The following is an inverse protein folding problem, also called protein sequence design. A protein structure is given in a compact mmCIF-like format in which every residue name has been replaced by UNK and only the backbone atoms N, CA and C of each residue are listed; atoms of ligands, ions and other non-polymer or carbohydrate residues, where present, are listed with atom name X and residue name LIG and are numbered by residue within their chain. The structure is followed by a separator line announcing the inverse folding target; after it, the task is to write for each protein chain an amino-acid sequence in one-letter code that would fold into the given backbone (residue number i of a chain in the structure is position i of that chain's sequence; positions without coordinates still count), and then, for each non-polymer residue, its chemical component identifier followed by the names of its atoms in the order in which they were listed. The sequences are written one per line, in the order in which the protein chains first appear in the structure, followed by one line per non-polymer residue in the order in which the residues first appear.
data_IF_020373176940
#
_entry.id   IF_020373176940
#
_cell.length_a   1.000
_cell.length_b   1.000
_cell.length_c   1.000
_cell.angle_alpha   90.00
_cell.angle_beta   90.00
_cell.angle_gamma   90.00
#
_symmetry.space_group_name_H-M   'P 1'
#
loop_
_entity.id
_entity.type
_entity.pdbx_description
1 polymer ?
#
# COMPACT_ATOMS: atom_id res chain seq x y z
N UNK A 1 32.27 -20.89 16.69
CA UNK A 1 31.61 -19.99 16.18
C UNK A 1 31.18 -20.45 15.31
N UNK A 2 29.70 -20.47 14.49
CA UNK A 2 29.16 -20.73 13.22
C UNK A 2 29.52 -20.07 12.54
N UNK A 3 29.69 -19.87 11.32
CA UNK A 3 29.99 -18.60 10.30
C UNK A 3 28.20 -18.08 9.96
N UNK A 4 28.19 -17.32 9.16
CA UNK A 4 27.11 -16.61 8.60
C UNK A 4 26.99 -17.09 7.59
N UNK A 5 25.37 -17.38 7.06
CA UNK A 5 24.93 -18.51 6.07
C UNK A 5 25.47 -17.78 4.84
N UNK A 6 25.68 -18.30 4.01
CA UNK A 6 25.97 -18.19 2.55
C UNK A 6 24.50 -18.11 2.04
N UNK A 7 24.84 -17.71 0.45
CA UNK A 7 23.05 -17.35 -0.65
C UNK A 7 22.81 -19.13 -0.60
N UNK A 8 23.77 -19.71 -0.87
CA UNK A 8 23.22 -21.39 -1.05
C UNK A 8 22.41 -21.98 0.20
N UNK A 9 23.32 -21.73 1.20
CA UNK A 9 22.40 -22.44 2.60
C UNK A 9 21.28 -21.35 2.68
N UNK A 10 21.26 -20.51 2.52
CA UNK A 10 19.97 -18.99 2.48
C UNK A 10 18.90 -19.66 1.50
N UNK A 11 19.06 -20.56 0.76
CA UNK A 11 17.85 -20.99 -0.78
C UNK A 11 17.46 -21.83 -0.34
N UNK A 12 17.90 -22.85 0.62
CA UNK A 12 17.25 -24.34 0.97
C UNK A 12 16.44 -24.07 1.28
N UNK A 13 15.39 -25.22 0.74
CA UNK A 13 13.93 -25.59 1.04
C UNK A 13 13.74 -25.46 3.05
N UNK A 14 14.88 -26.46 3.32
CA UNK A 14 14.48 -26.65 5.08
C UNK A 14 15.20 -25.57 5.55
N UNK A 15 15.76 -24.68 5.13
CA UNK A 15 16.47 -23.85 5.89
C UNK A 15 15.43 -22.59 6.97
N UNK A 16 14.51 -22.53 6.93
CA UNK A 16 13.13 -21.93 7.90
C UNK A 16 13.43 -22.80 9.03
N UNK A 17 13.67 -24.31 8.77
CA UNK A 17 13.36 -25.37 10.28
C UNK A 17 14.80 -24.81 11.02
N UNK A 18 15.88 -24.25 10.46
CA UNK A 18 17.18 -24.14 11.30
C UNK A 18 17.20 -22.69 11.87
N UNK A 19 15.94 -21.73 11.51
CA UNK A 19 15.82 -20.67 11.97
C UNK A 19 15.07 -20.55 13.68
N UNK A 20 15.06 -19.73 14.24
CA UNK A 20 14.45 -19.78 15.52
C UNK A 20 12.81 -19.11 14.99
N UNK A 21 11.67 -19.64 15.52
CA UNK A 21 10.18 -18.87 14.72
C UNK A 21 9.98 -17.20 15.00
N UNK A 22 10.31 -16.78 15.74
CA UNK A 22 10.64 -15.26 15.51
C UNK A 22 10.87 -14.54 14.08
N UNK A 23 12.38 -15.38 14.42
CA UNK A 23 13.06 -14.59 12.77
C UNK A 23 12.65 -15.25 11.56
N UNK A 24 11.36 -16.29 11.39
CA UNK A 24 11.51 -16.81 10.09
C UNK A 24 10.64 -15.66 8.99
N UNK A 25 10.15 -14.95 9.58
CA UNK A 25 9.44 -13.94 8.80
C UNK A 25 10.28 -12.97 8.35
N UNK A 26 11.14 -12.70 9.12
CA UNK A 26 12.39 -11.41 8.50
C UNK A 26 13.16 -12.01 7.64
N UNK A 27 13.90 -13.11 7.99
CA UNK A 27 14.95 -14.12 7.07
C UNK A 27 13.85 -14.54 5.99
N UNK A 28 12.74 -14.98 5.86
CA UNK A 28 12.24 -15.36 4.29
C UNK A 28 11.71 -13.36 3.76
N UNK A 29 12.04 -12.77 4.13
CA UNK A 29 12.36 -11.09 3.40
C UNK A 29 13.23 -11.45 2.58
N UNK A 30 14.73 -12.06 3.08
CA UNK A 30 15.92 -12.10 2.68
C UNK A 30 15.96 -13.08 1.85
N UNK A 31 15.24 -14.25 1.56
CA UNK A 31 15.04 -15.55 0.77
C UNK A 31 14.21 -15.40 -0.42
N UNK A 32 13.16 -14.08 -0.18
CA UNK A 32 12.41 -13.68 -1.30
C UNK A 32 13.34 -12.74 -2.44
N UNK A 33 14.12 -12.11 -1.99
CA UNK A 33 15.01 -11.29 -2.80
C UNK A 33 15.66 -12.45 -3.61
N UNK A 34 16.74 -13.06 -3.08
CA UNK A 34 17.46 -14.41 -3.29
C UNK A 34 16.60 -15.20 -4.26
N UNK A 35 15.85 -15.39 -3.78
CA UNK A 35 15.09 -16.15 -4.96
C UNK A 35 14.32 -15.58 -6.31
N UNK A 36 13.98 -14.26 -5.92
CA UNK A 36 14.27 -13.64 -7.46
C UNK A 36 14.93 -13.28 -8.17
N UNK A 37 16.38 -13.01 -7.67
CA UNK A 37 17.39 -12.74 -8.02
C UNK A 37 17.75 -14.08 -8.85
N UNK A 38 17.48 -14.92 -8.31
CA UNK A 38 17.89 -16.58 -8.81
C UNK A 38 17.14 -16.79 -10.49
N UNK A 39 15.96 -16.28 -10.32
CA UNK A 39 15.24 -16.69 -11.62
C UNK A 39 15.00 -15.43 -12.54
N UNK A 40 15.63 -14.93 -12.12
CA UNK A 40 15.90 -13.49 -13.82
C UNK A 40 16.87 -14.15 -14.47
N UNK A 41 16.10 -14.17 -15.78
CA UNK A 41 16.82 -14.83 -16.93
C UNK A 41 17.76 -13.47 -17.82
N UNK A 42 17.34 -12.34 -17.04
CA UNK A 42 18.27 -11.39 -17.53
C UNK A 42 19.57 -10.70 -16.67
N UNK A 43 20.68 -9.52 -16.70
CA UNK A 43 20.69 -8.61 -15.91
C UNK A 43 20.37 -8.48 -14.68
N UNK A 44 20.96 -8.26 -13.44
CA UNK A 44 20.12 -7.78 -12.18
C UNK A 44 20.12 -5.43 -12.56
N UNK A 45 20.83 -5.41 -13.11
CA UNK A 45 20.40 -3.93 -13.32
C UNK A 45 19.28 -3.95 -14.71
N UNK A 46 19.03 -4.79 -15.63
CA UNK A 46 18.12 -4.20 -16.73
C UNK A 46 16.71 -4.76 -15.25
N UNK A 47 16.76 -5.91 -15.07
CA UNK A 47 15.39 -5.63 -13.90
C UNK A 47 15.16 -4.55 -12.99
N UNK A 48 16.34 -4.12 -12.43
CA UNK A 48 16.17 -2.75 -11.35
C UNK A 48 15.65 -1.74 -12.01
N UNK A 49 16.65 -1.68 -13.27
CA UNK A 49 16.12 -0.32 -13.82
C UNK A 49 14.55 -0.31 -14.13
N UNK A 50 13.69 -1.42 -14.52
CA UNK A 50 12.48 -1.34 -14.71
C UNK A 50 11.35 -1.88 -13.56
N UNK A 51 12.09 -2.08 -12.33
CA UNK A 51 11.46 -2.20 -10.85
C UNK A 51 11.54 -0.40 -10.47
N UNK A 52 12.54 0.45 -10.84
CA UNK A 52 12.82 1.69 -9.96
C UNK A 52 11.25 2.77 -10.80
N UNK A 53 11.32 2.27 -12.26
CA UNK A 53 10.52 2.64 -13.70
C UNK A 53 9.16 2.57 -12.92
N UNK A 54 8.79 1.39 -12.77
CA UNK A 54 7.34 0.55 -11.88
C UNK A 54 7.00 1.30 -10.93
N UNK A 55 7.74 1.20 -9.61
CA UNK A 55 7.83 1.74 -8.13
C UNK A 55 7.37 3.25 -8.76
N UNK A 56 8.23 3.74 -9.49
CA UNK A 56 8.08 5.06 -9.81
C UNK A 56 6.84 6.01 -10.08
N UNK A 57 6.48 5.44 -11.31
CA UNK A 57 4.88 5.40 -12.10
C UNK A 57 3.77 4.78 -10.94
N UNK A 58 4.02 3.86 -10.21
CA UNK A 58 3.16 3.65 -9.19
C UNK A 58 2.93 4.41 -8.20
N UNK A 59 4.02 5.37 -7.75
CA UNK A 59 4.05 6.05 -6.71
C UNK A 59 3.54 7.74 -7.24
N UNK A 60 3.94 8.06 -8.63
CA UNK A 60 3.04 9.09 -9.19
C UNK A 60 2.28 8.68 -9.26
N UNK A 61 1.31 7.49 -9.90
CA UNK A 61 -0.18 7.41 -10.11
C UNK A 61 -1.05 6.97 -8.57
N UNK A 62 -0.36 6.90 -7.81
CA UNK A 62 -1.26 6.73 -6.62
C UNK A 62 -1.77 5.77 -6.58
N UNK A 63 -0.90 5.11 -7.22
CA UNK A 63 -1.43 2.77 -6.80
C UNK A 63 -0.83 2.35 -6.08
N UNK A 64 0.19 2.58 -5.42
CA UNK A 64 1.64 1.68 -4.48
C UNK A 64 1.12 1.84 -3.35
N UNK A 65 1.11 0.61 -2.45
CA UNK A 65 1.68 0.19 -0.97
C UNK A 65 0.47 -0.49 -0.42
N UNK A 66 0.56 -1.50 0.59
CA UNK A 66 -0.06 -2.56 1.01
C UNK A 66 -1.20 -1.87 2.21
N UNK A 67 -0.61 -0.06 2.48
CA UNK A 67 -1.49 0.12 3.88
C UNK A 67 -2.97 0.34 3.15
N UNK A 68 -3.01 1.05 1.76
CA UNK A 68 -3.75 1.34 0.64
C UNK A 68 -4.29 0.49 -0.02
N UNK A 69 -4.33 -0.79 0.49
CA UNK A 69 -4.76 -2.00 -0.78
C UNK A 69 -4.22 -2.01 -1.76
N UNK A 70 -3.19 -1.39 -2.67
CA UNK A 70 -2.57 -1.37 -3.36
C UNK A 70 -1.42 -2.33 -3.52
N UNK A 71 -0.64 -3.11 -5.00
CA UNK A 71 -0.02 -3.70 -4.73
C UNK A 71 1.42 -2.63 -4.40
N UNK A 72 2.48 -3.66 -3.31
CA UNK A 72 2.93 -3.45 -2.70
C UNK A 72 4.98 -3.35 -3.34
N UNK A 73 5.91 -3.23 -2.82
CA UNK A 73 6.97 -3.26 -3.41
C UNK A 73 7.84 -4.55 -3.60
N UNK A 74 7.28 -5.71 -3.28
CA UNK A 74 7.38 -6.88 -3.48
C UNK A 74 6.44 -7.50 -4.10
N UNK A 75 5.28 -7.17 -4.61
CA UNK A 75 3.60 -7.41 -5.66
C UNK A 75 5.08 -6.83 -6.77
N UNK A 76 5.32 -5.58 -7.07
CA UNK A 76 5.54 -4.96 -8.35
C UNK A 76 7.33 -5.52 -8.08
N UNK A 77 8.06 -6.17 -7.58
CA UNK A 77 9.49 -6.78 -7.95
C UNK A 77 9.20 -8.11 -8.40
N UNK A 78 7.87 -9.32 -8.16
CA UNK A 78 7.72 -10.31 -8.31
C UNK A 78 7.11 -10.43 -10.08
N UNK A 79 6.39 -9.11 -10.01
CA UNK A 79 5.60 -8.86 -11.62
C UNK A 79 6.36 -8.72 -12.14
N UNK A 80 7.50 -7.37 -12.34
CA UNK A 80 8.83 -7.32 -13.30
C UNK A 80 9.38 -8.35 -13.45
N UNK A 81 10.16 -9.00 -12.56
CA UNK A 81 10.57 -10.70 -12.60
C UNK A 81 9.95 -11.39 -13.54
N UNK A 82 8.64 -12.06 -13.24
CA UNK A 82 7.70 -12.17 -14.35
C UNK A 82 7.80 -11.65 -15.55
N UNK A 83 7.58 -10.85 -15.84
CA UNK A 83 7.78 -9.89 -16.75
C UNK A 83 9.26 -10.05 -17.86
N UNK A 84 10.25 -10.04 -16.94
CA UNK A 84 11.21 -10.48 -17.47
C UNK A 84 11.46 -11.86 -17.66
N UNK A 85 10.86 -12.75 -17.41
CA UNK A 85 11.01 -14.58 -17.46
C UNK A 85 10.22 -14.48 -19.04
N UNK A 86 9.03 -13.99 -19.46
CA UNK A 86 8.12 -13.76 -20.92
C UNK A 86 8.96 -13.01 -21.62
N UNK A 87 10.06 -11.86 -21.52
CA UNK A 87 9.91 -11.08 -22.60
C UNK A 87 12.16 -10.87 -22.07
N UNK A 88 12.61 -12.20 -22.51
CA UNK A 88 14.44 -12.03 -21.92
C UNK A 88 14.99 -10.98 -22.55
N UNK A 89 14.42 -10.19 -23.17
CA UNK A 89 15.42 -8.54 -23.71
C UNK A 89 15.80 -8.16 -22.91
N UNK A 90 17.23 -7.54 -22.70
CA UNK A 90 18.23 -6.94 -21.75
C UNK A 90 17.49 -5.09 -21.69
N UNK A 91 16.64 -5.03 -22.87
CA UNK A 91 16.50 -3.60 -22.59
C UNK A 91 15.29 -3.24 -22.18
N UNK A 92 15.56 -2.38 -21.26
CA UNK A 92 14.77 -1.85 -20.00
C UNK A 92 13.06 -1.04 -20.51
N UNK A 93 13.60 -0.84 -21.73
CA UNK A 93 12.63 0.29 -22.07
C UNK A 93 11.45 -0.67 -22.69
N UNK A 94 11.74 -2.18 -23.56
CA UNK A 94 10.91 -2.58 -24.26
C UNK A 94 10.43 -3.78 -23.23
N UNK A 95 11.10 -3.99 -22.01
CA UNK A 95 10.28 -4.81 -20.59
C UNK A 95 9.43 -3.83 -20.10
N UNK A 96 9.59 -2.84 -19.97
CA UNK A 96 9.14 -1.70 -19.32
C UNK A 96 7.64 -1.34 -19.94
N UNK A 97 7.57 -1.67 -21.07
CA UNK A 97 6.16 -1.62 -22.31
C UNK A 97 5.34 -2.79 -21.98
N UNK A 98 6.19 -4.03 -22.08
CA UNK A 98 5.47 -5.23 -22.24
C UNK A 98 5.26 -5.14 -20.45
N UNK A 99 5.81 -5.04 -19.27
CA UNK A 99 4.70 -5.08 -18.47
C UNK A 99 3.60 -4.53 -18.18
N UNK A 100 3.56 -3.48 -18.80
CA UNK A 100 2.14 -2.94 -18.73
C UNK A 100 1.12 -3.73 -19.57
N UNK A 101 1.39 -3.98 -20.77
CA UNK A 101 1.04 -4.86 -21.48
C UNK A 101 0.62 -6.47 -20.73
N UNK A 102 1.53 -6.75 -20.61
CA UNK A 102 1.05 -8.49 -19.74
C UNK A 102 0.64 -8.25 -18.65
N UNK A 103 0.37 -7.16 -17.95
CA UNK A 103 -0.99 -6.98 -16.38
C UNK A 103 -2.20 -6.70 -16.94
N UNK A 104 -1.95 -5.84 -18.13
CA UNK A 104 -3.35 -5.58 -18.76
C UNK A 104 -4.46 -6.79 -19.41
N UNK A 105 -3.25 -7.55 -20.22
CA UNK A 105 -4.06 -8.61 -20.71
C UNK A 105 -4.13 -9.82 -19.44
N UNK A 106 -3.15 -9.84 -18.16
CA UNK A 106 -3.46 -10.99 -17.47
C UNK A 106 -4.58 -10.37 -16.23
N UNK A 107 -4.93 -9.07 -16.19
CA UNK A 107 -6.23 -8.72 -15.56
C UNK A 107 -7.55 -9.03 -16.69
N UNK A 108 -7.73 -8.97 -17.82
CA UNK A 108 -8.96 -9.28 -18.50
C UNK A 108 -9.21 -10.21 -18.44
N UNK A 109 -8.51 -11.67 -18.35
CA UNK A 109 -8.24 -13.21 -18.91
C UNK A 109 -9.93 -13.42 -17.90
N UNK A 110 -10.66 -14.14 -18.69
CA UNK A 110 -11.74 -14.56 -17.81
C UNK A 110 -11.64 -15.66 -16.75
N UNK A 111 -10.32 -16.42 -17.11
CA UNK A 111 -9.89 -17.22 -16.51
C UNK A 111 -9.90 -16.79 -14.45
N UNK A 112 -10.64 -17.80 -14.05
CA UNK A 112 -10.26 -17.36 -11.94
C UNK A 112 -8.61 -17.34 -11.92
N UNK A 113 -8.10 -16.35 -11.59
CA UNK A 113 -6.73 -15.53 -12.34
C UNK A 113 -5.96 -16.71 -11.73
N UNK A 114 -4.91 -17.42 -12.48
CA UNK A 114 -3.91 -17.57 -12.40
C UNK A 114 -2.87 -17.05 -11.31
N UNK A 115 -1.94 -17.27 -10.17
CA UNK A 115 -1.70 -16.59 -9.57
C UNK A 115 -0.18 -16.00 -10.69
N UNK A 116 0.15 -14.97 -10.60
CA UNK A 116 1.14 -14.42 -10.61
C UNK A 116 2.78 -15.13 -9.81
N UNK A 117 3.19 -16.10 -10.30
CA UNK A 117 4.37 -16.84 -10.13
C UNK A 117 5.59 -16.78 -10.99
N UNK A 118 6.70 -16.38 -10.33
CA UNK A 118 8.14 -17.01 -11.28
C UNK A 118 8.64 -18.06 -10.91
N UNK A 119 7.79 -18.82 -10.14
CA UNK A 119 8.51 -20.23 -9.63
C UNK A 119 8.30 -21.03 -10.77
N UNK A 120 9.03 -21.60 -11.64
CA UNK A 120 8.41 -22.95 -12.38
C UNK A 120 7.62 -23.92 -11.48
N UNK A 121 6.77 -24.28 -12.67
CA UNK A 121 5.48 -25.11 -12.12
C UNK A 121 6.30 -26.52 -11.93
N UNK A 122 6.88 -27.29 -12.40
CA UNK A 122 7.91 -28.35 -11.96
C UNK A 122 8.63 -28.75 -10.57
N UNK A 123 9.04 -27.22 -10.32
CA UNK A 123 9.42 -26.82 -9.24
C UNK A 123 8.72 -26.61 -7.96
N UNK A 124 7.37 -26.37 -7.96
CA UNK A 124 6.25 -26.39 -7.31
C UNK A 124 5.83 -27.21 -6.20
N UNK A 125 6.61 -27.43 -5.26
CA UNK A 125 7.00 -28.62 -4.45
C UNK A 125 5.55 -28.65 -3.38
N UNK A 126 5.32 -30.05 -2.76
CA UNK A 126 4.04 -29.95 -2.36
C UNK A 126 3.76 -28.87 -0.94
N UNK A 127 2.68 -28.60 -0.72
CA UNK A 127 2.20 -27.54 0.35
C UNK A 127 3.13 -27.90 1.66
N UNK A 128 4.40 -27.29 1.42
CA UNK A 128 5.15 -27.17 3.01
C UNK A 128 4.53 -26.47 4.07
N UNK A 129 3.81 -26.56 5.27
CA UNK A 129 3.50 -26.02 6.35
C UNK A 129 5.21 -25.85 6.82
N UNK A 130 5.55 -24.94 7.31
CA UNK A 130 6.48 -24.15 7.80
C UNK A 130 5.83 -23.55 9.22
N UNK A 131 5.96 -24.15 10.35
CA UNK A 131 5.81 -23.51 11.76
C UNK A 131 6.48 -22.28 12.13
N UNK A 132 5.39 -21.11 12.48
CA UNK A 132 5.48 -19.96 13.15
C UNK A 132 5.46 -18.55 11.14
N UNK A 133 5.19 -19.57 10.38
CA UNK A 133 4.89 -18.66 9.28
C UNK A 133 3.52 -19.26 8.73
N UNK A 134 2.89 -18.21 7.81
CA UNK A 134 1.52 -18.30 6.76
C UNK A 134 1.94 -19.57 7.05
N UNK A 135 0.27 -20.20 6.40
CA UNK A 135 -0.25 -21.41 5.09
C UNK A 135 0.21 -21.62 3.63
N UNK A 136 1.02 -21.81 3.08
CA UNK A 136 1.35 -21.72 1.64
C UNK A 136 0.14 -21.65 0.95
N UNK A 137 0.04 -20.06 -0.26
CA UNK A 137 -1.78 -20.07 -1.03
C UNK A 137 -1.76 -21.53 -1.63
N UNK A 138 -3.26 -21.81 -1.33
CA UNK A 138 -3.62 -22.72 -2.15
C UNK A 138 -5.25 -22.05 -3.06
N UNK A 139 -5.45 -22.06 -4.28
CA UNK A 139 -6.28 -21.48 -5.14
C UNK A 139 -7.62 -22.06 -4.26
N UNK A 140 -8.17 -23.24 -3.67
CA UNK A 140 -9.56 -23.44 -3.02
C UNK A 140 -9.34 -22.48 -1.81
N UNK A 141 -8.46 -22.36 -0.69
CA UNK A 141 -8.37 -22.15 0.23
C UNK A 141 -8.50 -20.10 0.30
N UNK A 142 -7.33 -20.05 -0.53
CA UNK A 142 -7.53 -18.07 -0.83
C UNK A 142 -8.34 -17.66 -1.95
N UNK A 143 -9.68 -18.66 -2.46
CA UNK A 143 -10.48 -18.13 -3.69
C UNK A 143 -10.89 -16.86 -3.75
N UNK A 144 -10.98 -16.08 -2.37
CA UNK A 144 -11.15 -14.52 -2.12
C UNK A 144 -9.98 -13.86 -2.51
N UNK A 145 -8.95 -14.32 -2.89
CA UNK A 145 -7.90 -13.03 -3.20
C UNK A 145 -7.92 -12.95 -4.48
N UNK A 146 -7.80 -11.09 -4.77
CA UNK A 146 -8.39 -10.76 -5.74
C UNK A 146 -7.01 -10.62 -6.96
N UNK A 147 -6.09 -10.77 -6.08
CA UNK A 147 -4.94 -10.67 -6.98
C UNK A 147 -3.54 -11.36 -6.87
N UNK A 148 -3.53 -12.43 -6.76
CA UNK A 148 -2.71 -13.34 -6.13
C UNK A 148 -1.27 -13.43 -6.39
N UNK A 149 -0.11 -12.74 -5.99
CA UNK A 149 1.11 -12.46 -6.46
C UNK A 149 2.02 -13.00 -5.56
N UNK A 150 2.58 -14.34 -5.79
CA UNK A 150 2.84 -15.84 -5.17
C UNK A 150 4.48 -15.26 -4.75
N UNK A 151 4.97 -14.74 -3.12
CA UNK A 151 6.16 -15.34 -2.87
C UNK A 151 6.97 -16.13 -3.55
N UNK A 152 8.42 -16.10 -4.05
CA UNK A 152 9.12 -17.42 -4.76
C UNK A 152 9.38 -18.26 -3.54
N UNK A 153 9.88 -17.80 -1.72
CA UNK A 153 10.65 -18.53 -1.54
C UNK A 153 9.44 -19.39 -0.83
N UNK A 154 9.72 -20.24 -0.73
CA UNK A 154 8.79 -21.57 0.67
C UNK A 154 9.03 -21.16 1.96
N UNK A 155 7.98 -20.70 2.89
CA UNK A 155 6.47 -21.34 2.15
C UNK A 155 5.69 -20.23 1.41
N UNK A 156 5.31 -20.55 -0.23
CA UNK A 156 4.86 -19.48 -1.40
C UNK A 156 3.35 -19.16 -0.11
N UNK A 157 3.00 -18.02 -0.07
CA UNK A 157 2.11 -17.09 0.25
C UNK A 157 1.81 -16.12 -0.57
N UNK A 158 0.89 -15.14 -0.77
CA UNK A 158 0.23 -14.47 -0.97
C UNK A 158 0.94 -12.83 -0.83
N UNK A 159 1.61 -12.45 -1.60
CA UNK A 159 2.47 -10.84 -1.34
C UNK A 159 1.30 -9.99 -1.00
N UNK A 160 0.31 -10.05 -1.81
CA UNK A 160 -0.90 -9.01 -2.69
C UNK A 160 -2.11 -9.14 -2.06
N UNK A 161 -1.91 -9.92 -0.51
CA UNK A 161 -3.03 -10.39 0.25
C UNK A 161 -3.88 -9.13 0.77
N UNK A 162 -3.29 -7.78 0.69
CA UNK A 162 -4.07 -6.89 1.47
C UNK A 162 -4.55 -5.84 0.21
N UNK A 163 -4.28 -6.59 -0.94
CA UNK A 163 -5.14 -5.69 -2.30
C UNK A 163 -6.80 -5.95 -2.16
N UNK A 164 -7.06 -4.94 -2.10
CA UNK A 164 -8.66 -4.51 -2.28
C UNK A 164 -9.28 -4.41 -3.32
N UNK A 165 -10.94 -4.75 -3.56
CA UNK A 165 -11.52 -3.91 -5.10
C UNK A 165 -11.13 -2.93 -5.51
N UNK A 166 -11.35 -1.60 -5.02
CA UNK A 166 -11.05 -0.42 -5.17
C UNK A 166 -9.43 -0.52 -5.40
N UNK A 167 -8.72 -0.95 -4.96
CA UNK A 167 -7.68 -0.69 -5.19
C UNK A 167 -7.12 -1.62 -6.38
N UNK A 168 -7.30 -2.87 -6.65
CA UNK A 168 -7.25 -3.26 -8.07
C UNK A 168 -7.99 -2.49 -8.78
N UNK A 169 -8.84 -2.10 -8.73
CA UNK A 169 -9.40 -1.77 -10.23
C UNK A 169 -8.93 -0.19 -10.47
N UNK A 170 -8.69 0.95 -9.51
CA UNK A 170 -7.45 1.96 -9.90
C UNK A 170 -5.93 1.33 -10.84
N UNK A 171 -5.56 0.41 -9.87
CA UNK A 171 -4.33 -0.21 -10.56
C UNK A 171 -4.95 -0.68 -11.78
N UNK A 172 -5.81 -1.38 -11.83
CA UNK A 172 -5.85 -1.65 -13.55
C UNK A 172 -6.31 -0.90 -14.17
N UNK A 173 -6.66 0.51 -14.00
CA UNK A 173 -6.92 1.66 -14.63
C UNK A 173 -5.94 2.13 -15.36
N UNK A 174 -4.83 2.75 -14.08
CA UNK A 174 -3.82 3.17 -14.46
C UNK A 174 -2.78 2.58 -15.49
N UNK A 175 -2.64 0.56 -15.37
CA UNK A 175 -1.93 0.02 -16.17
C UNK A 175 -2.43 -0.04 -17.53
N UNK A 176 -4.05 0.16 -17.78
CA UNK A 176 -4.39 0.22 -19.34
C UNK A 176 -4.37 1.87 -19.89
N UNK A 177 -4.22 2.54 -19.05
CA UNK A 177 -3.27 4.11 -19.46
C UNK A 177 -2.11 4.12 -19.75
N UNK A 178 -1.13 2.94 -18.94
CA UNK A 178 0.09 2.96 -18.96
C UNK A 178 0.70 2.23 -20.50
N UNK A 179 -0.12 1.28 -20.67
CA UNK A 179 -0.46 0.76 -22.09
C UNK A 179 -0.66 1.31 -22.85
N UNK A 180 -1.17 2.33 -23.35
CA UNK A 180 -2.02 2.96 -24.47
C UNK A 180 -0.63 3.90 -24.65
N UNK A 181 -0.33 4.77 -23.27
CA UNK A 181 0.87 5.73 -23.16
C UNK A 181 1.95 4.83 -24.21
N UNK A 182 2.30 3.62 -23.69
CA UNK A 182 3.24 2.64 -24.48
C UNK A 182 3.41 2.30 -26.01
N UNK A 183 2.21 2.22 -26.31
CA UNK A 183 1.88 2.47 -27.46
C UNK A 183 1.79 3.58 -28.67
N UNK A 184 2.12 4.48 -27.81
CA UNK A 184 2.20 5.82 -28.75
C UNK A 184 3.56 6.19 -29.27
N UNK A 185 4.18 6.38 -30.48
CA UNK A 185 5.62 6.75 -30.85
C UNK A 185 5.46 8.49 -31.00
N UNK A 186 6.65 8.78 -30.52
CA UNK A 186 7.73 8.63 -29.19
C UNK A 186 7.15 8.38 -28.26
N UNK A 187 7.49 7.25 -26.96
CA UNK A 187 7.25 7.33 -26.04
C UNK A 187 7.53 8.62 -24.92
N UNK A 188 6.37 9.35 -24.41
CA UNK A 188 6.32 10.35 -23.72
C UNK A 188 6.39 9.69 -21.99
N UNK A 189 7.57 9.26 -21.49
CA UNK A 189 7.79 9.38 -20.35
C UNK A 189 7.07 10.25 -19.57
N UNK A 190 7.50 11.93 -19.34
CA UNK A 190 6.93 12.25 -18.82
C UNK A 190 5.02 12.27 -18.59
N UNK A 191 4.60 11.86 -19.62
CA UNK A 191 2.76 11.49 -19.52
C UNK A 191 3.21 10.47 -18.83
N UNK A 192 3.58 9.60 -19.17
CA UNK A 192 3.87 8.09 -18.22
C UNK A 192 3.86 8.77 -16.74
N UNK A 193 4.78 9.07 -16.62
CA UNK A 193 5.08 9.47 -14.64
C UNK A 193 4.41 10.86 -14.29
N UNK A 194 3.11 11.03 -15.06
CA UNK A 194 3.03 12.43 -14.56
C UNK A 194 1.79 12.09 -13.29
N UNK A 195 1.76 12.70 -12.43
CA UNK A 195 1.75 12.84 -10.80
C UNK A 195 0.27 13.20 -11.51
N UNK A 196 -0.69 11.81 -10.37
CA UNK A 196 -2.29 11.62 -10.12
C UNK A 196 -2.28 12.88 -9.31
N UNK A 197 -3.90 13.66 -9.28
CA UNK A 197 -4.11 14.45 -8.78
C UNK A 197 -5.48 14.25 -8.53
N UNK A 198 -5.89 13.81 -7.21
CA UNK A 198 -7.22 13.17 -6.42
C UNK A 198 -8.14 14.18 -6.55
N UNK A 199 -8.08 15.17 -6.75
CA UNK A 199 -9.11 16.46 -6.83
C UNK A 199 -9.27 16.25 -8.23
N UNK A 200 -8.82 15.79 -9.47
CA UNK A 200 -9.76 15.77 -10.84
C UNK A 200 -10.63 14.73 -10.77
N UNK A 201 -10.92 13.81 -10.00
CA UNK A 201 -11.69 12.61 -10.22
C UNK A 201 -12.87 12.61 -9.21
N UNK A 202 -12.25 13.29 -8.04
CA UNK A 202 -13.22 12.55 -6.63
C UNK A 202 -13.47 14.42 -6.10
N UNK A 203 -14.59 13.76 -6.02
CA UNK A 203 -15.66 15.62 -5.29
C UNK A 203 -15.99 15.63 -3.78
N UNK A 204 -15.87 14.14 -3.33
CA UNK A 204 -16.27 13.57 -1.83
C UNK A 204 -14.80 12.95 -1.49
N UNK A 205 -15.01 13.63 0.11
CA UNK A 205 -13.65 13.13 0.69
C UNK A 205 -14.19 12.40 2.03
N UNK A 206 -13.76 11.32 3.09
CA UNK A 206 -13.23 11.12 3.80
C UNK A 206 -12.12 11.09 4.63
N UNK A 207 -12.16 11.84 6.03
CA UNK A 207 -10.89 12.09 6.60
C UNK A 207 -10.78 11.57 8.25
N UNK A 208 -9.55 10.94 8.47
CA UNK A 208 -9.40 10.65 9.39
C UNK A 208 -8.26 11.30 10.59
N UNK A 209 -8.80 12.52 11.28
CA UNK A 209 -7.82 13.29 11.84
C UNK A 209 -7.98 12.58 13.38
N UNK A 210 -6.47 12.83 13.52
CA UNK A 210 -6.01 12.89 15.10
C UNK A 210 -4.91 14.33 15.47
N UNK A 211 -4.60 13.97 16.54
CA UNK A 211 -4.23 15.03 17.04
C UNK A 211 -3.47 14.46 18.88
N UNK A 212 -2.54 15.16 18.66
CA UNK A 212 -1.47 15.12 20.61
C UNK A 212 -1.29 16.03 21.06
N UNK A 213 -1.52 16.39 22.45
CA UNK A 213 -0.73 17.54 23.17
C UNK A 213 -0.02 16.82 24.00
N UNK A 214 1.26 17.72 24.28
CA UNK A 214 2.25 17.57 25.44
C UNK A 214 2.61 18.82 25.80
N UNK A 215 3.09 18.66 27.19
CA UNK A 215 4.04 19.81 27.45
C UNK A 215 5.61 19.76 26.55
N UNK A 216 6.37 18.63 26.76
CA UNK A 216 7.39 18.99 26.19
C UNK A 216 7.28 18.19 24.31
N UNK A 217 7.73 19.42 23.61
CA UNK A 217 7.11 19.12 22.17
C UNK A 217 8.28 18.01 21.75
N UNK A 218 9.40 17.51 22.41
CA UNK A 218 10.09 16.17 22.03
C UNK A 218 9.18 15.22 22.23
N UNK A 219 8.60 14.96 23.24
CA UNK A 219 7.40 13.69 23.75
C UNK A 219 6.53 14.18 23.11
N UNK A 220 5.79 15.09 22.60
CA UNK A 220 4.36 15.21 21.56
C UNK A 220 4.65 14.70 20.14
N UNK A 221 6.29 14.77 19.45
CA UNK A 221 6.63 14.69 18.36
C UNK A 221 6.42 12.60 18.37
N UNK A 222 7.07 12.25 19.76
CA UNK A 222 7.21 11.15 20.04
C UNK A 222 5.60 10.26 19.98
N UNK A 223 4.70 10.98 20.98
CA UNK A 223 2.94 10.89 21.09
C UNK A 223 2.20 10.92 19.60
N UNK A 224 2.49 11.99 18.76
CA UNK A 224 1.81 12.03 17.75
C UNK A 224 2.22 10.94 16.48
N UNK A 225 3.44 10.38 16.64
CA UNK A 225 4.30 9.46 15.73
C UNK A 225 3.88 8.15 16.04
N UNK A 226 3.77 7.80 17.56
CA UNK A 226 3.21 6.44 17.55
C UNK A 226 1.59 6.45 17.36
N UNK A 227 1.02 7.47 17.89
CA UNK A 227 -0.74 7.54 17.10
C UNK A 227 -1.03 7.33 16.11
N UNK A 228 -0.08 8.22 14.95
CA UNK A 228 0.25 7.73 13.83
C UNK A 228 -0.01 6.48 13.19
N UNK A 229 0.97 5.81 13.80
CA UNK A 229 1.32 4.44 13.35
C UNK A 229 0.43 3.46 13.79
N UNK A 230 -0.12 3.68 14.89
CA UNK A 230 -1.05 3.00 14.96
C UNK A 230 -2.72 2.73 14.44
N UNK A 231 -2.84 4.33 14.32
CA UNK A 231 -4.05 4.43 13.27
C UNK A 231 -4.08 4.22 12.40
N UNK A 232 -2.57 4.34 11.45
CA UNK A 232 -2.42 3.90 10.03
C UNK A 232 -2.84 2.25 9.71
N UNK A 233 -2.31 1.56 11.02
CA UNK A 233 -2.24 -0.21 11.26
C UNK A 233 -3.93 -0.02 10.97
N UNK A 234 -4.99 0.48 11.38
CA UNK A 234 -6.06 0.28 10.72
C UNK A 234 -6.87 0.54 10.05
N UNK A 235 -6.42 2.06 9.15
CA UNK A 235 -6.94 2.20 8.11
C UNK A 235 -7.07 1.50 6.76
N UNK A 236 -6.45 0.21 6.89
CA UNK A 236 -7.30 -0.86 5.52
C UNK A 236 -8.52 -1.33 5.92
N UNK A 237 -8.94 -1.28 7.29
CA UNK A 237 -10.43 -2.05 7.51
C UNK A 237 -11.36 -0.72 7.36
N UNK A 238 -11.17 0.26 7.69
CA UNK A 238 -11.97 1.54 6.89
C UNK A 238 -11.78 1.14 5.31
N UNK A 239 -10.98 1.30 4.59
CA UNK A 239 -10.78 1.34 3.10
C UNK A 239 -11.66 -0.17 2.53
N UNK A 240 -11.33 -0.81 3.08
CA UNK A 240 -12.00 -2.55 3.19
C UNK A 240 -14.07 -1.49 3.39
N UNK A 241 -14.45 -1.75 4.25
CA UNK A 241 -16.01 -1.22 4.88
C UNK A 241 -16.78 0.04 3.86
N UNK A 242 -15.23 1.28 3.30
CA UNK A 242 -15.42 2.15 2.29
C UNK A 242 -15.71 1.47 0.71
N UNK A 243 -15.24 0.45 0.67
CA UNK A 243 -14.98 0.02 -0.41
C UNK A 243 -16.42 -0.92 -1.33
N UNK A 244 -17.08 -1.18 -0.24
CA UNK A 244 -18.49 -2.16 -0.35
C UNK A 244 -19.34 -1.18 -0.66
N UNK A 245 -19.34 0.24 -0.77
CA UNK A 245 -20.07 1.59 -1.13
C UNK A 245 -20.18 2.57 -1.65
N UNK A 246 -18.21 2.77 -2.00
CA UNK A 246 -18.10 3.43 -3.18
C UNK A 246 -16.80 3.06 -3.74
N UNK A 247 -15.75 3.23 -5.13
CA UNK A 247 -15.12 3.18 -5.47
C UNK A 247 -14.05 4.30 -4.11
N UNK A 248 -12.94 3.60 -3.42
CA UNK A 248 -11.83 4.11 -2.64
C UNK A 248 -11.06 4.81 -3.18
N UNK A 249 -10.02 5.50 -3.30
CA UNK A 249 -8.77 6.35 -3.90
C UNK A 249 -7.96 6.96 -2.26
N UNK A 250 -7.19 6.33 -1.59
CA UNK A 250 -6.41 6.63 -0.29
C UNK A 250 -5.64 8.01 -1.13
N UNK A 251 -5.36 9.34 -0.29
CA UNK A 251 -4.16 9.70 -0.80
C UNK A 251 -3.02 9.23 0.25
N UNK A 252 -2.07 9.27 -0.89
CA UNK A 252 -0.77 8.55 -0.58
C UNK A 252 0.33 8.67 0.90
N UNK A 253 -0.13 9.84 1.43
CA UNK A 253 0.89 10.23 2.61
C UNK A 253 -0.18 10.87 3.71
N UNK A 254 0.12 10.47 5.06
CA UNK A 254 -0.18 11.49 5.84
C UNK A 254 -0.18 13.01 5.85
N UNK A 255 -1.47 13.98 5.93
CA UNK A 255 -1.25 15.13 5.97
C UNK A 255 -1.60 16.18 7.04
N UNK A 256 -0.80 17.05 7.27
CA UNK A 256 -0.87 17.67 8.64
C UNK A 256 -2.35 18.87 8.68
N UNK A 257 -2.97 18.55 8.92
CA UNK A 257 -4.49 19.51 8.69
C UNK A 257 -3.99 20.30 9.47
N UNK A 258 -3.83 20.69 11.11
CA UNK A 258 -4.11 21.61 11.77
C UNK A 258 -2.43 21.77 11.94
N UNK A 259 -2.24 23.59 11.44
CA UNK A 259 -0.89 24.20 12.17
C UNK A 259 -0.38 23.27 13.13
N UNK A 260 0.90 23.33 13.87
CA UNK A 260 1.52 23.25 14.62
C UNK A 260 1.33 24.68 15.70
N UNK A 261 0.74 24.09 17.16
CA UNK A 261 0.28 25.22 17.84
C UNK A 261 0.60 25.34 18.83
N UNK A 262 0.89 26.25 19.98
CA UNK A 262 1.04 26.11 21.30
C UNK A 262 -0.24 26.32 22.33
N UNK A 263 -0.85 25.91 23.42
CA UNK A 263 -2.33 26.15 24.20
C UNK A 263 -1.58 26.53 25.45
N UNK A 264 -2.17 27.24 26.11
CA UNK A 264 -1.62 27.23 27.53
C UNK A 264 -2.97 27.02 28.30
N UNK A 265 -2.47 26.13 29.10
CA UNK A 265 -3.79 24.99 29.72
C UNK A 265 -2.71 25.45 31.34
N UNK A 266 -4.02 25.58 32.01
CA UNK A 266 -3.40 25.88 33.57
C UNK A 266 -2.14 26.18 33.79
N UNK A 267 -1.61 27.04 33.19
CA UNK A 267 -0.33 27.70 33.64
C UNK A 267 0.57 26.91 32.92
N UNK A 268 0.22 25.80 32.19
CA UNK A 268 1.18 25.24 31.18
C UNK A 268 0.98 25.40 29.74
N UNK A 269 2.61 25.43 28.95
CA UNK A 269 2.30 25.38 27.45
C UNK A 269 2.29 23.98 27.32
N UNK A 270 1.04 24.45 26.16
CA UNK A 270 1.37 22.77 25.60
C UNK A 270 1.48 22.57 24.43
N UNK A 271 2.10 21.65 23.72
CA UNK A 271 2.58 21.69 22.35
C UNK A 271 1.41 21.01 21.39
N UNK A 272 0.71 21.10 20.42
CA UNK A 272 -0.29 20.59 19.69
C UNK A 272 0.50 19.73 18.63
N UNK A 273 0.07 18.56 18.05
CA UNK A 273 0.39 18.26 16.40
C UNK A 273 -0.41 17.52 16.00
N UNK A 274 -0.59 17.47 14.58
CA UNK A 274 -2.27 17.05 14.08
C UNK A 274 -1.30 15.81 12.78
N UNK A 275 -2.12 15.18 12.29
CA UNK A 275 -2.28 14.21 11.24
C UNK A 275 -3.83 13.81 10.85
N UNK A 276 -4.03 13.88 9.48
CA UNK A 276 -5.04 13.58 8.68
C UNK A 276 -4.87 12.54 7.79
N UNK A 277 -5.65 11.88 7.63
CA UNK A 277 -5.58 10.82 6.05
C UNK A 277 -7.03 11.01 5.66
N UNK A 278 -6.78 11.19 4.35
CA UNK A 278 -7.74 11.31 3.26
C UNK A 278 -8.00 10.34 2.24
N UNK A 279 -9.06 10.09 1.67
CA UNK A 279 -10.19 9.20 0.86
C UNK A 279 -10.81 9.91 0.30
N UNK A 280 -10.45 9.51 -0.86
CA UNK A 280 -11.27 10.08 -2.22
C UNK A 280 -12.30 9.29 -2.32
N UNK A 281 -13.61 9.30 -2.25
CA UNK A 281 -15.15 8.37 -2.92
C UNK A 281 -15.80 8.83 -3.62
N UNK A 282 -16.07 7.90 -4.53
CA UNK A 282 -16.47 8.11 -5.41
C UNK A 282 -17.73 6.90 -5.62
N UNK A 283 -18.96 7.08 -6.22
CA UNK A 283 -20.13 5.71 -6.82
C UNK A 283 -20.46 5.89 -8.14
N UNK A 284 -19.48 5.73 -9.11
CA UNK A 284 -19.65 6.18 -10.72
C UNK A 284 -19.83 7.70 -10.51
N UNK A 285 -20.99 8.26 -11.30
CA UNK A 285 -21.47 9.89 -11.44
C UNK A 285 -22.61 10.14 -10.51
N UNK A 286 -22.62 9.13 -9.29
CA UNK A 286 -23.39 9.96 -8.75
C UNK A 286 -22.44 10.25 -7.13
N UNK A 287 -23.79 11.02 -6.98
CA UNK A 287 -23.02 11.59 -5.15
C UNK A 287 -23.05 10.57 -4.19
N UNK A 288 -21.83 10.62 -3.29
CA UNK A 288 -21.80 9.71 -2.06
C UNK A 288 -22.10 10.98 -1.13
N UNK A 289 -23.18 10.33 0.00
CA UNK A 289 -23.79 11.28 0.71
C UNK A 289 -23.00 10.41 1.88
N UNK A 290 -23.07 11.50 3.16
CA UNK A 290 -22.27 11.59 4.39
C UNK A 290 -23.11 9.83 5.10
N UNK A 291 -24.63 9.74 5.02
CA UNK A 291 -25.03 8.35 5.26
C UNK A 291 -24.65 6.82 4.73
N UNK A 292 -23.72 7.42 3.46
CA UNK A 292 -23.36 5.81 2.92
C UNK A 292 -22.14 5.42 3.53
N UNK A 293 -21.51 6.18 4.03
CA UNK A 293 -20.04 6.11 5.00
C UNK A 293 -20.31 5.89 6.45
N UNK A 294 -21.15 6.04 7.15
CA UNK A 294 -21.36 6.36 8.43
C UNK A 294 -21.08 4.67 9.48
N UNK A 295 -22.06 3.70 8.08
CA UNK A 295 -21.14 2.11 8.83
C UNK A 295 -19.79 2.02 8.74
N UNK A 296 -19.17 2.56 7.59
CA UNK A 296 -17.25 2.27 7.70
C UNK A 296 -17.17 3.05 8.90
N UNK A 297 -17.62 4.12 9.18
CA UNK A 297 -17.06 5.20 10.62
C UNK A 297 -17.40 4.45 11.54
N UNK A 298 -18.08 3.64 11.67
CA UNK A 298 -18.80 3.09 13.16
C UNK A 298 -17.74 1.73 12.84
N UNK A 299 -17.62 0.92 12.15
CA UNK A 299 -16.64 -0.13 11.87
C UNK A 299 -15.30 0.25 12.43
N UNK A 300 -14.87 1.19 11.74
CA UNK A 300 -13.28 2.02 11.69
C UNK A 300 -12.89 2.17 13.68
N UNK A 301 -13.91 2.94 13.88
CA UNK A 301 -14.05 3.08 15.20
C UNK A 301 -14.07 1.97 16.36
N UNK A 302 -14.90 0.90 16.24
CA UNK A 302 -14.79 0.02 16.56
C UNK A 302 -13.52 -1.10 16.33
N UNK A 303 -12.72 -1.22 15.10
CA UNK A 303 -11.08 -1.48 15.14
C UNK A 303 -10.01 -0.96 15.67
N UNK A 304 -10.32 0.25 16.36
CA UNK A 304 -9.26 1.47 16.78
C UNK A 304 -9.27 0.91 18.10
N UNK A 305 -10.78 0.63 18.53
CA UNK A 305 -10.84 0.61 20.34
C UNK A 305 -10.69 -0.91 20.44
N UNK A 306 -10.76 -2.14 19.44
CA UNK A 306 -11.05 -3.98 20.25
C UNK A 306 -8.70 -3.18 20.66
N UNK A 307 -8.54 -2.79 19.00
CA UNK A 307 -7.21 -2.87 19.54
C UNK A 307 -6.20 -2.44 20.81
N UNK A 308 -6.97 -1.79 21.42
CA UNK A 308 -6.66 -1.09 23.24
C UNK A 308 -6.81 -2.02 23.84
N UNK A 309 -7.80 -3.87 23.78
CA UNK A 309 -7.70 -4.77 24.76
C UNK A 309 -7.44 -5.99 24.44
N UNK A 310 -6.62 -5.87 23.41
CA UNK A 310 -6.13 -6.96 23.19
C UNK A 310 -4.84 -7.96 23.85
N UNK A 311 -4.12 -8.45 23.57
CA UNK A 311 -3.52 -9.51 24.20
C UNK A 311 -1.83 -8.55 24.42
N UNK A 312 -1.90 -7.87 23.09
CA UNK A 312 -0.52 -7.03 23.10
C UNK A 312 -1.47 -5.76 22.91
N UNK A 313 -1.82 -4.99 23.66
CA UNK A 313 -2.84 -3.73 23.74
C UNK A 313 -2.02 -2.72 23.33
N UNK A 314 -2.46 -1.57 21.87
CA UNK A 314 -1.88 -0.39 22.06
C UNK A 314 -2.15 0.46 23.28
N UNK A 315 -0.97 1.38 23.73
CA UNK A 315 -1.31 2.13 24.84
C UNK A 315 -2.11 3.25 24.57
N UNK A 316 -3.29 3.60 24.55
CA UNK A 316 -3.96 4.78 24.56
C UNK A 316 -4.16 5.18 25.36
N UNK A 317 -3.27 6.29 25.41
CA UNK A 317 -3.38 7.77 26.59
C UNK A 317 -4.12 8.66 25.93
N UNK A 318 -5.41 8.40 26.81
CA UNK A 318 -6.94 9.67 26.07
C UNK A 318 -6.96 10.93 26.34
N UNK A 319 -5.61 11.23 27.48
CA UNK A 319 -5.44 12.90 27.73
C UNK A 319 -4.54 13.55 26.67
N UNK A 320 -4.01 12.88 26.11
CA UNK A 320 -2.82 13.19 25.37
C UNK A 320 -2.50 12.70 23.67
N UNK A 321 -3.51 11.47 23.44
CA UNK A 321 -3.67 11.25 22.18
C UNK A 321 -5.51 11.34 21.62
N UNK A 322 -5.81 12.50 21.11
CA UNK A 322 -6.66 12.84 20.72
C UNK A 322 -7.35 12.37 19.19
N UNK A 323 -8.85 11.99 19.27
CA UNK A 323 -9.28 11.45 17.23
C UNK A 323 -9.48 10.16 18.09
N UNK A 324 -9.35 9.22 16.80
CA UNK A 324 -9.73 9.30 15.70
C UNK A 324 -11.13 10.40 15.74
N UNK A 325 -10.95 11.38 15.00
CA UNK A 325 -12.25 12.47 14.58
C UNK A 325 -12.70 12.16 12.96
N UNK A 326 -13.61 11.50 12.41
CA UNK A 326 -14.07 11.07 11.38
C UNK A 326 -15.02 12.31 10.64
N UNK A 327 -14.05 12.53 9.47
CA UNK A 327 -15.13 13.67 8.40
C UNK A 327 -15.40 13.44 7.23
N UNK A 328 -16.56 13.73 6.62
CA UNK A 328 -17.03 13.52 5.25
C UNK A 328 -17.34 14.72 4.68
N UNK A 329 -16.42 15.45 3.80
CA UNK A 329 -16.26 16.46 2.90
C UNK A 329 -16.20 16.74 1.55
N UNK A 330 -16.81 17.67 1.17
CA UNK A 330 -16.53 17.91 -0.35
C UNK A 330 -15.35 18.90 -0.65
N UNK A 331 -15.19 18.83 -2.33
CA UNK A 331 -14.16 19.75 -2.33
C UNK A 331 -14.56 21.47 -2.82
N UNK A 332 -16.07 21.06 -2.88
CA UNK A 332 -16.85 22.70 -2.59
C UNK A 332 -16.96 23.40 -1.40
N UNK A 333 -16.58 22.47 -0.38
CA UNK A 333 -16.53 23.24 0.99
C UNK A 333 -15.62 24.39 1.54
N UNK A 334 -16.08 25.22 2.37
CA UNK A 334 -15.40 26.65 2.11
C UNK A 334 -14.20 26.46 2.83
N UNK A 335 -12.87 26.52 1.87
CA UNK A 335 -11.33 26.75 2.39
C UNK A 335 -11.22 27.36 3.45
N UNK A 336 -11.37 27.36 4.65
CA UNK A 336 -11.44 28.19 5.92
C UNK A 336 -9.85 27.26 6.63
N UNK A 337 -8.94 28.17 7.41
CA UNK A 337 -8.00 27.72 7.99
C UNK A 337 -8.62 26.18 8.85
N UNK A 338 -7.43 25.44 8.63
CA UNK A 338 -7.56 24.09 9.54
C UNK A 338 -8.76 23.06 9.07
N UNK A 339 -9.42 23.45 8.16
CA UNK A 339 -10.34 22.83 7.24
C UNK A 339 -9.68 21.73 6.72
N UNK A 340 -10.23 20.20 6.78
CA UNK A 340 -10.22 19.24 5.75
C UNK A 340 -9.72 19.44 4.52
N UNK A 341 -10.51 20.28 3.79
CA UNK A 341 -10.68 20.74 2.47
C UNK A 341 -9.65 21.63 2.08
N UNK A 342 -9.42 22.33 2.81
CA UNK A 342 -7.93 23.12 2.73
C UNK A 342 -6.62 22.72 3.15
N UNK A 343 -6.26 21.74 3.83
CA UNK A 343 -5.67 20.57 4.21
C UNK A 343 -5.29 19.64 2.80
N UNK A 344 -6.54 18.87 2.29
CA UNK A 344 -6.14 18.47 1.51
C UNK A 344 -5.86 19.09 0.01
N UNK A 345 -6.56 20.62 0.13
CA UNK A 345 -5.72 21.09 -1.04
C UNK A 345 -4.20 21.55 -1.21
N UNK A 346 -3.50 21.87 -0.11
CA UNK A 346 -2.43 22.64 0.47
C UNK A 346 -1.63 20.94 -0.02
N UNK A 347 -2.15 20.28 1.13
CA UNK A 347 -1.65 18.57 0.43
C UNK A 347 -1.37 18.35 -1.19
N UNK A 348 -1.92 18.47 -1.72
CA UNK A 348 -2.04 18.21 -3.29
C UNK A 348 -1.35 19.34 -3.99
N UNK A 349 -1.18 20.46 -3.92
CA UNK A 349 -0.40 21.66 -4.02
C UNK A 349 1.12 20.97 -4.36
N UNK A 350 1.57 20.15 -3.04
CA UNK A 350 2.72 20.09 -2.37
C UNK A 350 3.11 18.83 -3.37
N UNK A 351 2.27 18.10 -3.64
CA UNK A 351 2.72 16.81 -4.17
C UNK A 351 3.12 17.19 -5.78
N UNK A 352 2.09 18.22 -6.50
CA UNK A 352 2.14 18.56 -7.82
C UNK A 352 3.42 19.21 -8.01
N UNK A 353 3.61 20.05 -6.78
CA UNK A 353 4.65 21.00 -6.90
C UNK A 353 5.85 20.59 -6.72
N UNK A 354 6.22 19.53 -5.95
CA UNK A 354 7.27 18.21 -5.84
C UNK A 354 7.82 17.37 -7.09
N UNK A 355 7.11 17.65 -7.85
CA UNK A 355 6.61 16.69 -9.02
C UNK A 355 7.87 17.24 -10.45
N UNK A 356 7.89 18.58 -10.02
CA UNK A 356 9.17 19.31 -10.97
C UNK A 356 10.37 19.87 -10.44
#
# INVERSE_FOLDING_TARGET
MRTAPDTSELLRDDFLSLVSLPCRATVNGIRTILEIRRRLPLPLDSYACVLRAVKYWAAQRQVYGNLYTFPNGVCLAIMVARACQFCPVADSGVILRFFFSLYVWWLLRDTRMDPVSIVPKEEDAAIVRVPGMPPPWDAVWDAADLFPVLNPAQPTVNAAHAVGRSGLQLFFKELLRAEQLCASVPLSYSELWKPYNILDEHRFFVGVHISCEHPSLAACEDTINAWKGYVESKLRMLVYSLECVAEVRPFPRPVVDESPREVTRSGVTMHCRSRAFFFGVRNGNKDVARSDVEAAFSEFEFSVTEGTTGKNPFEWDREVMLGPRLSFFSIYDPLTADSPCQALYSACADIMGSAL
#
